data_IF_514261474432
#
_entry.id   IF_514261474432
#
_cell.length_a   1.000
_cell.length_b   1.000
_cell.length_c   1.000
_cell.angle_alpha   90.00
_cell.angle_beta   90.00
_cell.angle_gamma   90.00
#
_symmetry.space_group_name_H-M   'P 1'
#
loop_
_entity.id
_entity.type
_entity.pdbx_description
1 polymer ?
#
# COMPACT_ATOMS: atom_id res chain seq x y z
N UNK A 1 -30.18 -17.20 -23.16
CA UNK A 1 -30.17 -17.02 -21.90
C UNK A 1 -28.80 -17.48 -21.79
N UNK A 2 -27.71 -18.75 -22.07
CA UNK A 2 -26.31 -18.69 -22.32
C UNK A 2 -25.49 -17.54 -22.08
N UNK A 3 -25.68 -16.75 -23.08
CA UNK A 3 -24.92 -15.41 -23.00
C UNK A 3 -25.45 -14.31 -22.18
N UNK A 4 -26.23 -14.59 -21.60
CA UNK A 4 -26.85 -13.63 -20.40
C UNK A 4 -25.95 -14.27 -19.28
N UNK A 5 -26.13 -15.33 -18.92
CA UNK A 5 -25.41 -15.96 -17.83
C UNK A 5 -23.98 -15.95 -17.98
N UNK A 6 -23.29 -15.64 -18.69
CA UNK A 6 -21.99 -15.46 -18.98
C UNK A 6 -21.03 -14.20 -19.05
N UNK A 7 -22.58 -13.26 -19.13
CA UNK A 7 -21.79 -11.80 -18.86
C UNK A 7 -22.48 -11.65 -17.45
N UNK A 8 -23.10 -11.91 -16.63
CA UNK A 8 -23.38 -12.03 -15.32
C UNK A 8 -22.01 -12.88 -14.89
N UNK A 9 -21.52 -13.76 -14.88
CA UNK A 9 -20.15 -14.18 -14.35
C UNK A 9 -18.91 -13.33 -14.60
N UNK A 10 -19.00 -12.91 -15.60
CA UNK A 10 -18.25 -12.00 -16.29
C UNK A 10 -17.88 -10.70 -15.40
N UNK A 11 -19.28 -10.03 -14.95
CA UNK A 11 -19.54 -8.82 -14.33
C UNK A 11 -19.10 -9.13 -12.40
N UNK A 12 -19.39 -10.96 -12.26
CA UNK A 12 -19.14 -10.82 -10.92
C UNK A 12 -17.68 -10.96 -10.89
N UNK A 13 -17.09 -11.59 -11.81
CA UNK A 13 -15.19 -11.49 -11.69
C UNK A 13 -14.55 -9.89 -11.56
N UNK A 14 -15.07 -9.52 -12.22
CA UNK A 14 -15.02 -7.86 -12.57
C UNK A 14 -14.80 -7.25 -11.04
N UNK A 15 -16.04 -7.60 -10.92
CA UNK A 15 -16.12 -7.01 -9.18
C UNK A 15 -15.34 -7.48 -8.30
N UNK A 16 -15.08 -8.85 -8.24
CA UNK A 16 -13.81 -9.36 -7.46
C UNK A 16 -12.60 -9.07 -7.69
N UNK A 17 -12.12 -8.87 -8.71
CA UNK A 17 -10.86 -8.29 -8.69
C UNK A 17 -10.69 -6.71 -8.67
N UNK A 18 -12.14 -5.61 -8.66
CA UNK A 18 -12.00 -4.54 -8.15
C UNK A 18 -11.80 -4.27 -6.34
N UNK A 19 -12.85 -5.42 -5.91
CA UNK A 19 -12.31 -5.45 -4.58
C UNK A 19 -11.23 -6.38 -4.14
N UNK A 20 -10.38 -6.69 -4.04
CA UNK A 20 -9.15 -7.43 -4.19
C UNK A 20 -8.01 -6.01 -4.42
N UNK A 21 -7.96 -5.40 -5.42
CA UNK A 21 -7.15 -4.28 -5.95
C UNK A 21 -7.70 -3.01 -4.66
N UNK A 22 -8.85 -3.17 -4.25
CA UNK A 22 -9.36 -1.91 -3.26
C UNK A 22 -8.68 -2.09 -1.63
N UNK A 23 -8.94 -3.77 -1.30
CA UNK A 23 -7.92 -4.40 0.00
C UNK A 23 -6.69 -3.68 -0.17
N UNK A 24 -5.95 -4.54 -1.67
CA UNK A 24 -4.69 -4.58 -1.61
C UNK A 24 -4.00 -3.26 -1.80
N UNK A 25 -4.93 -2.34 -2.38
CA UNK A 25 -4.16 -0.75 -2.57
C UNK A 25 -4.08 0.14 -1.09
N UNK A 26 -5.10 0.09 -0.44
CA UNK A 26 -5.25 0.84 0.54
C UNK A 26 -4.94 -0.40 1.68
N UNK A 27 -4.21 -1.62 2.01
CA UNK A 27 -3.09 -2.30 2.51
C UNK A 27 -1.94 -2.01 2.33
N UNK A 28 -1.68 -1.88 1.40
CA UNK A 28 -0.36 -1.38 0.88
C UNK A 28 -0.02 0.54 1.46
N UNK A 29 -1.01 1.27 1.06
CA UNK A 29 -1.19 2.37 1.76
C UNK A 29 -0.91 2.69 3.31
N UNK A 30 -1.28 1.57 3.90
CA UNK A 30 -1.57 1.96 5.41
C UNK A 30 0.01 1.39 5.85
N UNK A 31 0.51 0.14 5.38
CA UNK A 31 1.78 -0.59 5.37
C UNK A 31 2.57 0.51 5.23
N UNK A 32 2.74 1.51 4.06
CA UNK A 32 3.61 2.41 3.66
C UNK A 32 4.05 3.89 4.58
N UNK A 33 2.52 3.75 5.24
CA UNK A 33 2.85 4.47 6.16
C UNK A 33 3.39 4.51 7.87
N UNK A 34 3.36 2.74 7.99
CA UNK A 34 3.90 2.79 8.88
C UNK A 34 5.78 2.44 8.65
N UNK A 35 6.04 2.19 7.63
CA UNK A 35 6.93 1.99 7.00
C UNK A 35 8.27 3.65 7.15
N UNK A 36 7.32 4.53 6.96
CA UNK A 36 7.70 5.88 7.06
C UNK A 36 7.72 6.78 8.15
N UNK A 37 6.94 6.14 8.71
CA UNK A 37 7.13 6.48 10.24
C UNK A 37 8.33 5.69 11.07
N UNK A 38 8.16 4.71 11.06
CA UNK A 38 10.08 4.23 11.15
C UNK A 38 10.84 4.60 11.18
N UNK A 39 11.11 4.72 9.21
CA UNK A 39 12.28 5.79 8.60
C UNK A 39 12.21 6.79 9.19
N UNK A 40 11.47 7.74 9.66
CA UNK A 40 12.00 9.24 10.11
C UNK A 40 12.19 8.67 11.67
N UNK A 41 11.35 8.25 12.56
CA UNK A 41 11.66 8.04 13.59
C UNK A 41 13.42 7.15 13.97
N UNK A 42 13.93 6.46 13.12
CA UNK A 42 15.24 5.77 13.34
C UNK A 42 16.36 6.90 13.09
N UNK A 43 15.33 7.53 12.03
CA UNK A 43 16.50 8.35 11.17
C UNK A 43 17.00 9.66 12.16
N UNK A 44 15.50 10.11 13.10
CA UNK A 44 15.86 11.10 13.95
C UNK A 44 16.49 10.78 15.36
N UNK A 45 16.44 9.49 15.87
CA UNK A 45 16.99 8.91 17.14
C UNK A 45 18.80 8.67 16.41
N UNK A 46 18.57 8.31 15.38
CA UNK A 46 20.04 7.97 14.96
C UNK A 46 21.06 9.60 14.85
N UNK A 47 20.47 10.73 14.01
CA UNK A 47 20.76 11.68 14.12
C UNK A 47 20.78 12.63 15.83
N UNK A 48 20.19 12.56 16.65
CA UNK A 48 20.07 13.03 18.29
C UNK A 48 21.23 12.22 18.78
N UNK A 49 21.57 10.73 18.90
CA UNK A 49 22.10 10.11 19.43
C UNK A 49 23.78 10.53 18.98
N UNK A 50 24.13 10.94 17.80
CA UNK A 50 25.44 11.48 17.44
C UNK A 50 25.73 12.79 17.62
N UNK A 51 24.50 13.52 17.66
CA UNK A 51 25.12 15.18 18.37
C UNK A 51 25.07 14.87 19.59
N UNK A 52 24.68 14.40 20.05
CA UNK A 52 24.73 14.22 21.97
C UNK A 52 25.94 13.60 22.37
N UNK A 53 26.02 12.33 21.40
CA UNK A 53 27.66 11.62 22.16
C UNK A 53 28.87 12.38 21.81
N UNK A 54 28.43 13.25 20.62
CA UNK A 54 29.49 14.00 20.69
C UNK A 54 29.39 15.87 21.42
N UNK A 55 28.32 16.18 21.99
CA UNK A 55 28.42 16.71 23.41
C UNK A 55 29.19 16.41 24.41
N UNK A 56 28.56 15.41 24.85
CA UNK A 56 29.49 14.69 26.07
C UNK A 56 30.88 14.21 25.54
N UNK A 57 31.54 14.02 24.84
CA UNK A 57 32.95 14.03 24.61
C UNK A 57 33.39 15.22 24.94
N UNK A 58 32.73 16.41 23.84
CA UNK A 58 33.89 17.57 24.17
C UNK A 58 33.20 18.37 25.55
N UNK A 59 32.36 17.74 26.04
CA UNK A 59 31.96 18.99 27.60
C UNK A 59 32.79 17.90 28.56
N UNK A 60 33.97 17.11 28.48
CA UNK A 60 34.19 15.95 29.82
C UNK A 60 33.18 15.61 30.71
N UNK A 61 31.83 15.49 29.84
CA UNK A 61 30.99 14.90 30.58
C UNK A 61 30.97 13.39 30.72
N UNK A 62 31.15 12.69 31.75
CA UNK A 62 31.39 11.34 32.09
C UNK A 62 31.12 10.42 31.00
N UNK A 63 32.32 10.32 30.52
CA UNK A 63 33.08 9.18 29.68
C UNK A 63 32.28 8.17 29.21
N UNK A 64 31.75 7.55 30.35
CA UNK A 64 30.63 6.01 30.25
C UNK A 64 29.63 6.36 29.78
N UNK A 65 28.96 7.46 29.79
CA UNK A 65 27.78 7.72 29.20
C UNK A 65 28.19 8.27 27.78
N UNK A 66 29.53 8.74 27.54
CA UNK A 66 29.03 9.16 26.24
C UNK A 66 29.31 7.89 25.31
N UNK A 67 29.83 6.85 25.47
CA UNK A 67 30.23 4.89 25.50
C UNK A 67 28.84 4.66 24.91
N UNK A 68 27.98 4.65 25.46
CA UNK A 68 26.52 4.03 25.38
C UNK A 68 25.83 4.56 24.55
N UNK A 69 25.96 6.00 24.77
CA UNK A 69 25.18 7.02 23.54
C UNK A 69 25.80 6.83 22.13
N UNK A 70 27.04 6.43 22.00
CA UNK A 70 27.63 6.37 20.97
C UNK A 70 27.12 4.54 20.35
N UNK A 71 27.86 3.98 21.42
CA UNK A 71 26.98 2.63 20.88
C UNK A 71 25.50 2.33 20.51
N UNK A 72 24.93 2.89 21.12
CA UNK A 72 22.85 2.78 20.75
C UNK A 72 23.17 4.08 19.31
N UNK A 73 23.33 4.62 18.77
CA UNK A 73 23.95 5.43 17.87
C UNK A 73 23.81 4.34 16.80
N UNK A 74 25.35 3.66 16.70
CA UNK A 74 25.94 2.65 15.90
C UNK A 74 24.29 1.60 15.55
N UNK A 75 23.85 1.07 16.50
CA UNK A 75 23.00 -0.09 16.68
C UNK A 75 21.71 0.65 15.99
N UNK A 76 21.55 1.97 16.18
CA UNK A 76 19.86 2.46 15.28
C UNK A 76 20.76 2.57 14.21
N UNK A 77 21.80 3.11 13.38
CA UNK A 77 22.63 3.29 12.33
C UNK A 77 22.28 1.84 11.36
N UNK A 78 22.88 0.78 11.79
CA UNK A 78 22.86 -0.48 11.76
C UNK A 78 21.60 -1.03 11.22
N UNK A 79 20.50 -0.46 12.19
CA UNK A 79 18.92 -0.60 11.85
C UNK A 79 17.91 -0.29 10.77
N UNK A 80 18.81 1.07 10.72
CA UNK A 80 18.24 1.69 9.63
C UNK A 80 19.06 1.01 8.18
N UNK A 81 20.43 0.79 7.98
CA UNK A 81 21.01 0.11 6.74
C UNK A 81 20.63 -1.10 6.63
N UNK A 82 20.11 -1.92 8.05
CA UNK A 82 19.50 -3.61 7.53
C UNK A 82 18.19 -3.47 7.29
N UNK A 83 17.21 -2.73 7.83
CA UNK A 83 15.62 -2.75 7.77
C UNK A 83 15.45 -2.43 6.36
N UNK A 84 16.26 -0.99 6.33
CA UNK A 84 15.78 -0.50 5.00
C UNK A 84 14.41 -0.04 4.88
N UNK A 85 13.96 0.62 5.86
CA UNK A 85 12.37 1.38 5.65
C UNK A 85 12.18 2.16 4.85
N UNK A 86 12.88 3.50 4.60
CA UNK A 86 12.87 3.68 3.26
C UNK A 86 12.43 3.15 1.59
N UNK A 87 13.12 1.88 1.61
CA UNK A 87 13.05 0.77 0.48
C UNK A 87 11.40 -0.14 0.88
N UNK A 88 11.43 -0.18 2.00
CA UNK A 88 9.67 -0.71 2.24
C UNK A 88 8.84 0.23 2.05
N UNK A 89 9.10 1.21 2.33
CA UNK A 89 8.07 2.21 2.37
C UNK A 89 7.93 2.38 0.67
N UNK A 90 8.74 2.75 -0.27
CA UNK A 90 8.52 3.38 -1.50
C UNK A 90 8.21 1.93 -2.31
N UNK A 91 8.54 0.19 -1.68
CA UNK A 91 7.55 -0.80 -2.21
C UNK A 91 6.11 -0.87 -2.14
N UNK A 92 5.87 -0.37 -0.92
CA UNK A 92 4.20 -0.94 -0.50
C UNK A 92 3.92 0.51 -1.03
N UNK A 93 4.36 1.40 -1.33
CA UNK A 93 3.42 3.04 -2.21
C UNK A 93 3.23 2.67 -3.33
N UNK A 94 4.07 2.07 -4.10
CA UNK A 94 4.41 1.91 -5.63
C UNK A 94 3.48 0.71 -5.88
N UNK A 95 3.41 -0.39 -5.05
CA UNK A 95 2.11 -1.40 -5.42
C UNK A 95 0.85 -0.96 -4.78
N UNK A 96 0.48 -0.38 -3.59
CA UNK A 96 -0.66 0.61 -3.70
C UNK A 96 -0.82 1.40 -4.46
N UNK A 97 -0.38 2.35 -5.59
CA UNK A 97 -0.85 2.77 -6.47
C UNK A 97 -1.18 1.93 -7.44
N UNK A 98 -0.40 0.94 -8.03
CA UNK A 98 -0.42 0.01 -8.85
C UNK A 98 -1.83 -0.41 -8.79
N UNK A 99 -1.98 -1.31 -7.54
CA UNK A 99 -3.64 -1.79 -7.50
C UNK A 99 -4.74 -0.85 -7.60
N UNK A 100 -4.47 0.36 -7.02
CA UNK A 100 -5.25 1.77 -7.21
C UNK A 100 -5.63 1.53 -8.41
N UNK A 101 -4.82 1.89 -9.69
CA UNK A 101 -4.83 1.77 -11.03
C UNK A 101 -5.72 0.90 -11.84
N UNK A 102 -4.76 -0.11 -10.87
CA UNK A 102 -5.65 -1.22 -11.65
C UNK A 102 -7.11 -1.16 -10.82
N UNK A 103 -7.49 -0.62 -10.23
CA UNK A 103 -9.11 -1.06 -10.02
C UNK A 103 -9.74 -0.01 -10.41
N UNK A 104 -9.12 1.47 -10.70
CA UNK A 104 -9.96 2.09 -11.41
C UNK A 104 -9.91 1.63 -12.61
N UNK A 105 -8.62 1.31 -13.41
CA UNK A 105 -9.09 0.87 -15.16
C UNK A 105 -10.36 -0.53 -15.17
N UNK A 106 -10.21 -1.53 -13.81
CA UNK A 106 -11.23 -2.66 -14.01
C UNK A 106 -12.65 -1.80 -13.97
N UNK A 107 -12.91 -0.88 -12.81
CA UNK A 107 -14.23 0.00 -13.01
C UNK A 107 -14.73 0.49 -14.14
N UNK A 108 -13.57 1.68 -15.04
CA UNK A 108 -14.29 1.76 -16.13
C UNK A 108 -14.24 1.22 -17.12
N UNK A 109 -13.80 -0.55 -17.16
CA UNK A 109 -13.93 -1.60 -18.07
C UNK A 109 -15.73 -2.09 -17.81
N UNK A 110 -15.81 -1.94 -16.26
CA UNK A 110 -16.94 -2.64 -15.69
C UNK A 110 -18.14 -1.80 -16.30
N UNK A 111 -18.51 -0.97 -15.98
CA UNK A 111 -19.09 0.88 -15.68
C UNK A 111 -19.36 0.88 -17.39
N UNK A 112 -18.62 1.19 -18.18
CA UNK A 112 -18.28 2.09 -19.37
C UNK A 112 -18.23 1.01 -20.60
N UNK A 113 -16.81 0.16 -20.66
CA UNK A 113 -16.52 -0.33 -21.92
C UNK A 113 -16.78 -1.77 -21.74
N UNK A 114 -17.37 -2.62 -21.00
CA UNK A 114 -17.93 -3.60 -21.08
C UNK A 114 -19.47 -3.51 -22.41
N UNK A 115 -20.19 -2.26 -21.57
CA UNK A 115 -21.54 -2.21 -22.87
C UNK A 115 -21.54 -2.23 -23.97
N UNK A 116 -20.46 -1.99 -24.60
CA UNK A 116 -20.18 -1.98 -25.74
C UNK A 116 -18.90 -2.73 -26.69
N UNK A 117 -18.72 -4.20 -26.02
CA UNK A 117 -17.95 -4.73 -26.15
C UNK A 117 -18.71 -6.41 -26.32
N UNK A 118 -18.74 -6.93 -27.42
CA UNK A 118 -19.07 -8.64 -27.56
C UNK A 118 -18.11 -9.52 -26.72
N UNK A 119 -18.71 -10.79 -26.28
CA UNK A 119 -18.60 -11.04 -25.16
C UNK A 119 -17.22 -11.61 -25.03
N UNK A 120 -16.82 -12.42 -26.39
CA UNK A 120 -15.20 -12.80 -26.33
C UNK A 120 -14.43 -11.65 -26.47
N UNK A 121 -15.08 -10.52 -26.38
CA UNK A 121 -13.57 -9.48 -26.00
C UNK A 121 -13.92 -9.09 -25.00
N UNK A 122 -14.59 -9.47 -24.15
CA UNK A 122 -14.82 -8.98 -22.43
C UNK A 122 -14.15 -10.05 -21.92
N UNK A 123 -14.07 -11.08 -22.56
CA UNK A 123 -13.49 -12.78 -21.65
C UNK A 123 -11.57 -12.03 -21.74
N UNK A 124 -11.71 -11.78 -22.77
CA UNK A 124 -10.21 -11.50 -23.24
C UNK A 124 -9.64 -9.97 -22.31
N UNK A 125 -10.32 -9.28 -21.94
CA UNK A 125 -9.65 -8.07 -21.45
C UNK A 125 -9.94 -8.39 -19.28
N UNK A 126 -10.54 -9.50 -19.45
CA UNK A 126 -10.77 -10.01 -17.91
C UNK A 126 -9.57 -10.85 -17.43
N UNK A 127 -9.03 -11.69 -18.44
CA UNK A 127 -7.78 -12.50 -18.44
C UNK A 127 -6.56 -11.58 -18.32
N UNK A 128 -6.88 -10.43 -19.52
CA UNK A 128 -5.84 -9.63 -18.93
C UNK A 128 -5.99 -8.82 -17.67
N UNK A 129 -6.61 -8.40 -17.34
CA UNK A 129 -7.07 -8.03 -15.56
C UNK A 129 -6.19 -8.66 -14.59
N UNK A 130 -7.04 -10.15 -14.89
CA UNK A 130 -6.52 -10.68 -13.96
C UNK A 130 -5.45 -11.75 -13.77
N UNK A 131 -4.47 -11.83 -14.76
CA UNK A 131 -2.90 -11.88 -15.27
C UNK A 131 -2.14 -10.59 -14.59
N UNK A 132 -2.86 -9.12 -14.78
CA UNK A 132 -1.60 -8.28 -14.27
C UNK A 132 -1.97 -8.01 -12.42
N UNK A 133 -3.12 -8.34 -12.23
CA UNK A 133 -3.43 -8.51 -10.84
C UNK A 133 -2.44 -9.61 -10.26
N UNK A 134 -2.61 -10.87 -10.68
CA UNK A 134 -1.56 -11.51 -9.82
C UNK A 134 0.14 -11.48 -10.45
N UNK A 135 0.78 -11.12 -11.42
CA UNK A 135 1.99 -10.18 -11.12
C UNK A 135 2.14 -9.11 -10.43
N UNK A 136 0.83 -8.39 -10.24
CA UNK A 136 1.73 -7.32 -9.02
C UNK A 136 1.54 -7.87 -7.96
N UNK A 137 0.96 -9.06 -7.44
CA UNK A 137 0.65 -10.14 -5.90
C UNK A 137 2.20 -10.72 -6.45
N UNK A 138 2.58 -11.12 -7.18
CA UNK A 138 3.82 -11.59 -7.22
C UNK A 138 5.18 -11.19 -6.79
N UNK A 139 4.86 -9.89 -7.21
CA UNK A 139 6.55 -8.77 -6.64
C UNK A 139 5.98 -7.97 -5.60
N UNK A 140 4.60 -7.97 -5.31
CA UNK A 140 4.40 -6.94 -4.31
C UNK A 140 4.74 -7.60 -2.54
N UNK A 141 5.54 -6.60 -1.59
CA UNK A 141 5.77 -7.19 -0.49
C UNK A 141 4.26 -7.38 0.24
N UNK A 142 4.68 -8.50 1.20
CA UNK A 142 3.23 -8.77 1.93
C UNK A 142 2.16 -7.88 2.60
N UNK A 143 1.46 -7.58 2.79
CA UNK A 143 0.39 -6.66 3.51
C UNK A 143 0.20 -7.38 5.31
N UNK A 144 0.85 -6.42 6.32
CA UNK A 144 0.88 -7.17 7.31
C UNK A 144 -0.85 -6.88 8.17
N UNK A 145 -0.59 -7.84 9.12
CA UNK A 145 -2.44 -8.04 9.71
C UNK A 145 -2.94 -6.81 10.12
N UNK A 146 -2.00 -5.31 10.60
CA UNK A 146 -2.51 -3.82 10.44
C UNK A 146 -2.55 -3.60 9.67
N UNK A 147 -2.40 -3.07 8.43
CA UNK A 147 -2.73 -2.61 6.90
C UNK A 147 -3.63 -3.53 6.69
N UNK A 148 -4.31 -4.90 6.50
CA UNK A 148 -5.15 -5.44 6.54
C UNK A 148 -6.45 -5.41 7.21
N UNK A 149 -5.92 -4.74 8.19
CA UNK A 149 -7.23 -4.28 9.29
C UNK A 149 -8.19 -3.15 9.21
N UNK A 150 -6.56 -2.15 8.89
CA UNK A 150 -7.22 -0.76 8.65
C UNK A 150 -7.87 -0.97 6.96
N UNK A 151 -7.30 -1.21 6.22
CA UNK A 151 -8.16 -1.25 4.73
C UNK A 151 -9.24 -1.74 4.94
N UNK A 152 -9.62 -2.62 5.64
CA UNK A 152 -11.59 -3.36 5.97
C UNK A 152 -12.31 -2.41 6.72
N UNK A 153 -11.49 -1.62 7.82
CA UNK A 153 -12.05 -0.54 8.01
C UNK A 153 -12.13 1.14 7.07
N UNK A 154 -11.59 1.09 6.37
CA UNK A 154 -11.50 2.37 5.53
C UNK A 154 -12.45 1.63 4.43
N UNK A 155 -12.31 0.34 3.94
CA UNK A 155 -13.65 0.12 3.11
C UNK A 155 -14.92 0.66 3.54
N UNK A 156 -15.00 -0.21 4.80
CA UNK A 156 -16.37 -0.21 5.59
C UNK A 156 -16.79 1.92 6.07
N UNK A 157 -15.53 2.32 5.94
CA UNK A 157 -16.25 3.38 6.03
C UNK A 157 -16.56 4.41 4.67
N UNK A 158 -15.62 4.04 3.75
CA UNK A 158 -16.02 4.43 2.31
C UNK A 158 -17.44 3.73 1.40
N UNK A 159 -17.93 2.95 1.92
CA UNK A 159 -19.33 2.25 1.74
C UNK A 159 -20.34 3.36 2.08
N UNK A 160 -20.15 3.86 2.95
CA UNK A 160 -21.25 5.14 3.71
C UNK A 160 -21.35 6.57 3.15
N UNK A 161 -19.88 6.60 1.72
CA UNK A 161 -19.53 7.69 1.56
C UNK A 161 -19.84 7.37 -0.11
N UNK A 162 -20.85 8.64 -0.15
CA UNK A 162 -21.18 8.85 -2.14
C UNK A 162 -20.51 10.16 -2.53
N UNK A 163 -20.17 10.11 -3.72
CA UNK A 163 -19.88 10.94 -4.76
C UNK A 163 -20.60 12.21 -4.39
N UNK A 164 -20.11 13.63 -4.53
CA UNK A 164 -20.69 14.63 -4.67
C UNK A 164 -21.90 14.54 -6.01
N UNK A 165 -21.03 14.31 -6.92
CA UNK A 165 -22.02 13.80 -8.37
C UNK A 165 -23.28 13.26 -7.95
N UNK A 166 -22.97 12.15 -7.10
CA UNK A 166 -24.19 11.37 -6.93
C UNK A 166 -25.44 11.66 -6.08
N UNK A 167 -25.20 12.92 -5.64
CA UNK A 167 -25.76 13.18 -4.32
C UNK A 167 -26.60 14.31 -4.84
N UNK A 168 -26.36 15.19 -6.10
CA UNK A 168 -27.06 16.47 -6.96
C UNK A 168 -27.96 15.71 -8.07
N UNK A 169 -28.28 14.47 -8.07
CA UNK A 169 -29.20 13.88 -9.09
C UNK A 169 -30.66 13.10 -8.60
N UNK A 170 -30.77 13.14 -6.88
CA UNK A 170 -31.96 13.06 -6.19
C UNK A 170 -33.40 14.04 -6.50
#
# INVERSE_FOLDING_TARGET
MENQEIIKDIQKEVKRIIEDCEYSSKGHFDSAKCWRYWNYVLMFASIISVCFSLVLVYSDLDKFWSGIVAISSGIVTMLLVFLNPQEKYISHYNSGNGFLALRNKTRVFLEIESKAMEIEMQMRVIKKLDSKRNDMNGYSLPIGEYGYKNAKKQIEIDKNTQYQVDKEQK
#
